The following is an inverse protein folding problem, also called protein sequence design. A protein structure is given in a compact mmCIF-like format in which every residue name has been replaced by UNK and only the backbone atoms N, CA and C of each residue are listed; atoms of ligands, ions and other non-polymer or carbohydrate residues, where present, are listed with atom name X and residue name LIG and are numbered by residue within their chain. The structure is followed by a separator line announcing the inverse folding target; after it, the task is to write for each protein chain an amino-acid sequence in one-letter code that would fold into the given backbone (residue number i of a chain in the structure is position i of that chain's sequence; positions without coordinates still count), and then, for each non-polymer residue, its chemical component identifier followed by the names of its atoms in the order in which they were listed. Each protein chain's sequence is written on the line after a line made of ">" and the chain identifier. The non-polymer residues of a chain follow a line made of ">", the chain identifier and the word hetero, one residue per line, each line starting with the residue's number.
data_IF_616696498923
#
_entry.id   IF_616696498923
#
_cell.length_a   1.000
_cell.length_b   1.000
_cell.length_c   1.000
_cell.angle_alpha   90.00
_cell.angle_beta   90.00
_cell.angle_gamma   90.00
#
_symmetry.space_group_name_H-M   'P 1'
#
loop_
_entity.id
_entity.type
_entity.pdbx_description
1 polymer ?
#
# COMPACT_ATOMS: atom_id res chain seq x y z
N UNK A 1 21.81 19.85 20.40
CA UNK A 1 20.75 18.58 20.92
C UNK A 1 20.66 18.24 19.44
N UNK A 2 20.80 17.04 19.42
CA UNK A 2 20.35 16.22 17.93
C UNK A 2 18.94 15.59 17.95
N UNK A 3 18.06 17.05 17.70
CA UNK A 3 16.41 16.59 17.18
C UNK A 3 16.13 16.34 16.65
N UNK A 4 17.33 17.10 15.20
CA UNK A 4 17.10 16.37 13.62
C UNK A 4 17.24 15.64 13.44
N UNK A 5 17.68 14.42 13.79
CA UNK A 5 17.77 13.13 13.28
C UNK A 5 16.60 12.05 14.31
N UNK A 6 15.64 12.44 14.64
CA UNK A 6 15.18 11.58 15.54
C UNK A 6 14.18 11.31 14.36
N UNK A 7 14.13 9.62 14.61
CA UNK A 7 13.13 8.87 13.76
C UNK A 7 12.22 8.55 14.38
N UNK A 8 10.87 9.15 14.27
CA UNK A 8 9.69 8.92 14.98
C UNK A 8 9.07 7.15 14.52
N UNK A 9 8.40 6.19 15.19
CA UNK A 9 8.15 5.19 14.83
C UNK A 9 6.94 4.44 15.74
N UNK A 10 5.11 4.18 15.12
CA UNK A 10 4.23 3.82 15.37
C UNK A 10 4.38 2.19 15.04
N UNK A 11 3.98 1.49 16.29
CA UNK A 11 3.82 0.09 16.32
C UNK A 11 2.47 -0.35 16.96
N UNK A 12 1.75 -1.34 16.15
CA UNK A 12 0.82 -1.85 16.46
C UNK A 12 0.70 -3.51 16.21
N UNK A 13 0.54 -4.21 17.21
CA UNK A 13 -0.04 -5.67 17.23
C UNK A 13 -1.57 -6.26 16.51
N UNK A 14 -1.70 -7.42 16.01
CA UNK A 14 -2.73 -7.74 16.09
C UNK A 14 -3.08 -9.52 15.97
N UNK A 15 -3.89 -9.76 16.76
CA UNK A 15 -3.94 -11.53 16.71
C UNK A 15 -5.71 -11.77 16.77
N UNK A 16 -6.48 -12.66 15.70
CA UNK A 16 -7.65 -12.82 15.59
C UNK A 16 -7.32 -14.48 15.13
N UNK A 17 -8.71 -14.91 14.91
CA UNK A 17 -9.17 -16.32 14.54
C UNK A 17 -8.44 -16.84 12.77
N UNK A 18 -8.04 -15.87 12.45
CA UNK A 18 -7.13 -15.41 10.67
C UNK A 18 -6.18 -15.94 10.86
N UNK A 19 -5.31 -15.08 11.61
CA UNK A 19 -4.65 -14.99 12.18
C UNK A 19 -3.45 -13.94 13.00
N UNK A 20 -2.26 -13.49 13.07
CA UNK A 20 -1.46 -12.77 14.09
C UNK A 20 -0.65 -11.75 12.93
N UNK A 21 -0.61 -10.58 13.19
CA UNK A 21 0.35 -9.90 12.15
C UNK A 21 1.02 -8.48 13.22
N UNK A 22 1.76 -7.62 12.25
CA UNK A 22 1.89 -6.18 12.87
C UNK A 22 1.51 -4.93 11.67
N UNK A 23 1.09 -3.91 12.52
CA UNK A 23 1.40 -2.75 11.88
C UNK A 23 2.74 -1.69 12.37
N UNK A 24 3.21 -1.28 11.07
CA UNK A 24 5.01 -0.45 11.38
C UNK A 24 4.55 0.94 10.87
N UNK A 25 4.63 2.40 11.28
CA UNK A 25 4.57 3.34 10.71
C UNK A 25 6.03 4.05 10.96
N UNK A 26 7.12 4.03 10.19
CA UNK A 26 7.96 4.91 10.13
C UNK A 26 8.63 6.07 9.96
N UNK A 27 8.59 7.53 10.41
CA UNK A 27 8.38 8.94 10.18
C UNK A 27 10.18 8.93 10.42
N UNK A 28 11.00 9.05 9.06
CA UNK A 28 12.43 9.49 8.54
C UNK A 28 12.17 11.06 9.60
N UNK A 29 13.79 11.53 9.97
CA UNK A 29 14.05 12.53 10.31
C UNK A 29 13.62 13.81 8.88
N UNK A 30 13.68 13.94 7.67
CA UNK A 30 13.03 14.67 6.72
C UNK A 30 11.41 14.79 6.58
N UNK A 31 10.73 14.00 7.31
CA UNK A 31 9.08 14.17 7.51
C UNK A 31 8.88 12.75 6.79
N UNK A 32 9.57 11.67 5.78
CA UNK A 32 9.12 10.78 5.59
C UNK A 32 8.44 9.67 5.88
N UNK A 33 6.95 9.17 5.82
CA UNK A 33 6.41 8.35 6.33
C UNK A 33 6.38 7.05 4.90
N UNK A 34 7.10 5.96 6.08
CA UNK A 34 7.10 4.37 5.38
C UNK A 34 6.08 3.53 6.18
N UNK A 35 5.40 2.96 5.52
CA UNK A 35 4.31 2.26 5.87
C UNK A 35 4.26 0.63 6.00
N UNK A 36 4.22 -0.13 6.69
CA UNK A 36 4.20 -1.72 6.95
C UNK A 36 3.11 -2.48 7.17
N UNK A 37 2.80 -3.31 6.55
CA UNK A 37 1.98 -3.93 7.00
C UNK A 37 2.79 -5.93 7.20
N UNK A 38 2.64 -6.28 8.09
CA UNK A 38 3.07 -7.62 8.08
C UNK A 38 2.80 -8.64 8.82
N UNK A 39 2.32 -9.72 7.93
CA UNK A 39 1.72 -10.91 8.09
C UNK A 39 2.47 -12.03 9.12
N UNK A 40 2.24 -12.82 10.51
CA UNK A 40 2.97 -13.30 10.83
C UNK A 40 2.58 -14.86 10.18
N UNK A 41 3.47 -15.76 9.97
CA UNK A 41 3.23 -17.10 9.43
C UNK A 41 3.22 -18.17 10.49
N UNK A 42 2.79 -17.93 11.87
CA UNK A 42 3.07 -17.97 13.07
C UNK A 42 1.47 -17.77 13.76
N UNK A 43 0.96 -18.60 14.99
CA UNK A 43 0.09 -17.71 15.42
C UNK A 43 1.16 -17.08 16.75
N UNK A 44 0.04 -16.02 17.76
CA UNK A 44 0.75 -15.30 18.79
C UNK A 44 -0.42 -14.51 19.42
N UNK A 45 -0.45 -14.48 19.96
CA UNK A 45 -1.34 -13.77 21.36
C UNK A 45 -1.17 -12.97 20.90
N UNK A 46 -2.53 -11.53 21.49
CA UNK A 46 -2.47 -9.86 21.40
C UNK A 46 -1.50 -9.60 22.07
N UNK A 47 -0.70 -9.77 23.05
CA UNK A 47 0.65 -9.14 23.95
C UNK A 47 2.03 -9.48 23.09
N UNK A 48 1.82 -11.06 22.64
CA UNK A 48 2.77 -11.43 21.38
C UNK A 48 2.65 -10.44 20.74
N UNK A 49 2.16 -10.37 19.87
CA UNK A 49 2.26 -9.25 18.45
C UNK A 49 2.33 -8.09 18.50
N UNK A 50 2.23 -7.26 19.92
CA UNK A 50 2.38 -6.52 20.23
C UNK A 50 4.52 -6.08 20.76
N UNK A 51 4.41 -7.10 21.21
CA UNK A 51 6.15 -7.58 21.11
C UNK A 51 6.72 -7.51 19.75
N UNK A 52 6.44 -8.24 19.01
CA UNK A 52 6.61 -8.76 17.75
C UNK A 52 6.79 -7.16 16.89
N UNK A 53 5.67 -6.63 16.74
CA UNK A 53 5.50 -5.45 15.97
C UNK A 53 6.60 -4.36 16.55
N UNK A 54 6.81 -4.17 17.87
CA UNK A 54 8.14 -3.20 18.53
C UNK A 54 9.46 -4.06 17.84
N UNK A 55 9.99 -5.21 18.05
CA UNK A 55 11.22 -6.11 17.76
C UNK A 55 11.44 -5.82 16.29
N UNK A 56 10.25 -5.92 15.33
CA UNK A 56 10.51 -5.81 13.95
C UNK A 56 10.52 -4.72 13.61
N UNK A 57 9.41 -3.69 14.47
CA UNK A 57 10.13 -1.84 14.13
C UNK A 57 11.20 -1.41 14.53
N UNK A 58 11.88 -1.93 15.60
CA UNK A 58 13.21 -1.28 16.07
C UNK A 58 14.09 -1.54 15.19
N UNK A 59 14.03 -3.35 14.49
CA UNK A 59 15.09 -3.65 13.50
C UNK A 59 14.91 -3.16 12.41
N UNK A 60 13.84 -2.88 11.61
CA UNK A 60 13.82 -2.43 10.40
C UNK A 60 14.38 -1.00 10.64
N UNK A 61 14.08 -0.18 11.54
CA UNK A 61 14.19 1.31 11.82
C UNK A 61 15.90 1.35 11.85
N UNK A 62 16.86 0.32 12.78
CA UNK A 62 18.00 0.07 12.90
C UNK A 62 18.69 -0.04 11.11
N UNK A 63 17.98 -1.12 10.37
CA UNK A 63 18.84 -1.28 9.45
C UNK A 63 18.57 -0.28 8.17
N UNK A 64 17.08 0.46 8.41
CA UNK A 64 17.24 1.57 7.39
C UNK A 64 18.38 2.84 8.10
N UNK A 65 18.77 2.75 9.28
CA UNK A 65 19.72 4.19 9.26
C UNK A 65 19.60 4.71 10.71
N UNK A 66 18.54 4.43 11.08
CA UNK A 66 17.90 4.88 12.87
C UNK A 66 19.22 4.68 13.60
N UNK A 67 19.69 5.82 14.25
CA UNK A 67 20.42 5.34 15.49
C UNK A 67 19.57 6.59 17.11
N UNK A 68 18.69 7.37 16.48
CA UNK A 68 18.09 7.93 17.47
C UNK A 68 16.72 7.58 17.49
N UNK A 69 15.58 6.82 18.18
CA UNK A 69 14.42 6.37 17.85
C UNK A 69 13.57 6.44 19.30
N UNK A 70 12.36 7.17 18.26
CA UNK A 70 11.45 7.47 19.42
C UNK A 70 10.34 6.50 19.05
N UNK A 71 10.00 5.17 20.15
CA UNK A 71 8.64 4.60 19.32
C UNK A 71 7.58 5.05 20.23
N UNK A 72 6.16 4.93 19.53
CA UNK A 72 4.90 5.31 20.24
C UNK A 72 4.02 3.86 19.91
N UNK A 73 3.25 3.31 21.01
CA UNK A 73 2.86 1.94 20.88
C UNK A 73 1.26 2.20 22.04
N UNK A 74 0.03 2.11 21.95
CA UNK A 74 -1.12 1.61 22.78
C UNK A 74 -0.77 0.66 23.43
N UNK A 75 -0.09 -0.05 23.61
CA UNK A 75 -0.23 -1.24 24.49
C UNK A 75 0.67 -0.74 25.77
N UNK A 76 -0.19 -0.44 27.14
CA UNK A 76 0.72 -0.35 28.07
C UNK A 76 1.26 -1.90 28.57
N UNK A 77 0.97 -2.57 28.60
CA UNK A 77 1.83 -3.38 29.18
C UNK A 77 3.37 -3.60 28.36
N UNK A 78 3.45 -3.74 26.95
CA UNK A 78 4.65 -3.61 26.21
C UNK A 78 5.00 -2.06 26.91
N UNK A 79 4.78 -0.87 26.92
CA UNK A 79 6.04 0.04 27.22
C UNK A 79 5.93 0.16 28.72
N UNK A 80 5.33 -0.53 29.86
CA UNK A 80 5.52 -0.49 30.88
C UNK A 80 6.97 -1.14 31.25
N UNK A 81 6.85 -3.02 30.56
CA UNK A 81 7.84 -3.50 31.04
C UNK A 81 9.08 -3.06 30.05
N UNK A 82 9.31 -2.76 28.81
CA UNK A 82 10.18 -2.05 28.21
C UNK A 82 10.77 -1.18 29.02
N UNK A 83 9.84 -0.16 29.94
CA UNK A 83 10.47 0.80 30.82
C UNK A 83 11.18 0.19 31.89
N UNK A 84 11.29 -1.16 32.25
CA UNK A 84 11.11 -1.75 33.43
C UNK A 84 10.16 -1.46 34.83
N UNK A 85 9.33 -0.48 34.74
CA UNK A 85 8.35 -0.28 35.67
C UNK A 85 7.44 -1.71 35.79
N UNK A 86 6.94 -2.47 35.37
CA UNK A 86 6.65 -4.14 35.30
C UNK A 86 7.27 -5.10 34.53
N UNK A 87 7.59 -6.03 35.45
CA UNK A 87 7.98 -7.59 35.39
C UNK A 87 7.56 -7.88 34.30
N UNK A 88 8.03 -9.38 33.56
CA UNK A 88 7.61 -9.99 32.82
C UNK A 88 7.82 -11.09 33.50
N UNK A 89 6.76 -12.32 33.27
CA UNK A 89 6.76 -13.29 34.46
C UNK A 89 6.84 -14.66 32.82
N UNK A 90 6.54 -14.47 31.98
CA UNK A 90 5.84 -15.62 30.72
C UNK A 90 7.47 -15.45 30.12
N UNK A 91 7.89 -16.74 29.76
CA UNK A 91 9.11 -17.10 29.16
C UNK A 91 9.25 -16.13 27.94
N UNK A 92 7.88 -16.35 27.00
CA UNK A 92 7.77 -15.81 25.78
C UNK A 92 7.92 -14.50 25.93
N UNK A 93 7.32 -13.50 27.04
CA UNK A 93 7.57 -12.20 27.11
C UNK A 93 9.31 -11.80 27.69
N UNK A 94 9.39 -12.65 28.57
CA UNK A 94 11.31 -12.33 28.97
C UNK A 94 11.96 -12.29 27.46
N UNK A 95 12.00 -13.45 26.56
CA UNK A 95 12.55 -13.20 25.04
C UNK A 95 12.79 -12.41 24.23
N UNK A 96 11.19 -11.83 24.52
CA UNK A 96 10.79 -10.14 23.42
C UNK A 96 11.63 -9.47 24.33
N UNK A 97 11.93 -9.42 25.42
CA UNK A 97 12.29 -8.15 26.52
C UNK A 97 13.98 -8.19 26.10
N UNK A 98 14.28 -9.77 26.15
CA UNK A 98 16.09 -9.76 25.46
C UNK A 98 16.44 -9.21 24.57
N UNK A 99 15.21 -9.48 23.67
CA UNK A 99 15.43 -9.26 22.40
C UNK A 99 15.80 -7.27 21.92
N UNK A 100 14.69 -7.15 22.71
CA UNK A 100 14.58 -5.34 22.63
C UNK A 100 16.07 -5.01 23.55
N UNK A 101 16.06 -5.48 24.52
CA UNK A 101 17.61 -5.29 25.35
C UNK A 101 18.46 -4.67 24.14
N UNK A 102 18.61 -5.98 23.28
CA UNK A 102 19.93 -6.65 22.60
C UNK A 102 20.09 -5.13 21.63
N UNK A 103 18.75 -5.06 20.98
CA UNK A 103 18.28 -4.03 19.99
C UNK A 103 18.62 -2.53 20.27
N UNK A 104 18.60 -2.11 21.51
CA UNK A 104 18.74 -0.75 22.59
C UNK A 104 20.21 -0.85 22.45
N UNK A 105 20.51 -1.91 22.31
CA UNK A 105 22.28 -1.62 22.44
C UNK A 105 22.86 -0.87 21.14
N UNK A 106 22.35 -1.25 20.40
CA UNK A 106 22.47 -0.91 18.63
C UNK A 106 21.83 0.58 18.44
N UNK A 107 21.18 0.98 19.23
CA UNK A 107 21.00 2.29 18.82
C UNK A 107 22.01 3.36 20.03
N UNK A 108 22.07 4.56 19.48
CA UNK A 108 22.21 5.69 20.20
C UNK A 108 21.14 5.79 21.41
N UNK A 109 20.30 6.06 20.64
CA UNK A 109 18.93 6.28 21.99
C UNK A 109 17.94 5.91 21.63
N UNK A 110 16.98 5.66 22.31
CA UNK A 110 16.24 4.60 22.22
C UNK A 110 14.96 5.19 23.48
N UNK A 111 13.76 5.65 23.04
CA UNK A 111 12.80 5.50 23.72
C UNK A 111 11.54 5.12 23.41
N UNK A 112 10.44 4.92 24.46
CA UNK A 112 9.64 4.60 24.22
C UNK A 112 8.06 5.07 24.64
N UNK A 113 6.93 5.65 24.35
CA UNK A 113 5.82 6.11 24.78
C UNK A 113 4.61 5.77 24.89
N UNK A 114 3.96 5.88 25.81
CA UNK A 114 2.86 5.10 25.20
C UNK A 114 1.71 5.92 24.96
N UNK A 115 0.78 6.15 23.96
CA UNK A 115 -0.20 6.72 23.33
C UNK A 115 -1.39 6.38 23.34
N UNK A 116 -2.50 6.72 23.04
CA UNK A 116 -4.10 6.64 23.19
C UNK A 116 -4.23 5.61 21.98
N UNK A 117 -5.12 5.02 21.49
CA UNK A 117 -5.57 3.84 20.98
C UNK A 117 -5.60 4.78 19.40
N UNK A 118 -6.69 5.91 19.82
CA UNK A 118 -6.91 6.93 18.35
C UNK A 118 -5.94 7.70 17.81
N UNK A 119 -4.36 7.56 18.76
CA UNK A 119 -3.58 8.33 18.10
C UNK A 119 -2.72 7.47 17.28
N UNK A 120 -3.30 5.95 17.83
CA UNK A 120 -2.17 4.88 17.06
C UNK A 120 -2.67 4.01 15.40
N UNK A 121 -3.96 5.24 15.47
CA UNK A 121 -4.98 4.45 14.58
C UNK A 121 -4.19 3.72 13.03
N UNK A 122 -3.39 4.57 12.56
CA UNK A 122 -2.95 4.12 11.25
C UNK A 122 -2.16 3.02 11.60
N UNK A 123 -0.91 2.69 12.93
CA UNK A 123 -0.50 1.69 12.83
C UNK A 123 -1.88 0.36 13.51
N UNK A 124 -2.38 0.65 13.70
CA UNK A 124 -3.59 -0.36 14.31
C UNK A 124 -4.32 -0.87 12.76
N UNK A 125 -4.67 0.00 12.07
CA UNK A 125 -5.12 -0.29 11.17
C UNK A 125 -4.33 -1.16 10.10
N UNK A 126 -3.17 -0.39 9.66
CA UNK A 126 -2.15 -1.85 9.31
C UNK A 126 -2.01 -3.11 10.04
N UNK A 127 -2.03 -3.63 11.28
CA UNK A 127 -1.86 -4.43 12.01
C UNK A 127 -3.14 -5.65 11.98
N UNK A 128 -4.33 -4.78 11.61
CA UNK A 128 -5.57 -5.85 11.55
C UNK A 128 -5.74 -5.86 9.91
N UNK A 129 -5.17 -5.30 8.90
CA UNK A 129 -4.71 -5.66 7.75
C UNK A 129 -4.02 -6.69 7.86
N UNK A 130 -3.19 -6.93 7.89
CA UNK A 130 -1.97 -7.95 8.02
C UNK A 130 -2.78 -9.25 9.01
N UNK A 131 -3.31 -9.08 10.19
CA UNK A 131 -3.99 -10.60 11.00
C UNK A 131 -5.56 -10.80 10.17
N UNK A 132 -5.97 -9.90 8.91
CA UNK A 132 -7.40 -10.30 8.56
C UNK A 132 -6.71 -11.12 7.18
N UNK A 133 -5.66 -11.11 6.95
CA UNK A 133 -4.89 -12.19 5.65
C UNK A 133 -5.19 -13.24 5.69
N UNK A 134 -5.74 -14.22 4.70
CA UNK A 134 -5.91 -15.57 4.98
C UNK A 134 -4.23 -16.21 3.84
N UNK A 135 -3.79 -15.49 3.21
CA UNK A 135 -3.02 -16.11 2.51
C UNK A 135 -1.37 -15.16 3.17
N UNK A 136 -0.11 -15.71 3.49
CA UNK A 136 0.67 -15.30 3.81
C UNK A 136 1.39 -15.28 2.27
N UNK A 137 1.82 -14.02 1.38
CA UNK A 137 2.02 -13.85 0.26
C UNK A 137 2.44 -12.06 0.26
N UNK A 138 3.45 -12.25 -0.07
CA UNK A 138 3.80 -10.71 -0.52
C UNK A 138 2.72 -10.07 -1.63
N UNK A 139 2.47 -9.25 -1.49
CA UNK A 139 1.81 -8.01 -2.64
C UNK A 139 2.15 -6.62 -2.46
N UNK A 140 1.43 -5.37 -3.34
CA UNK A 140 1.52 -4.84 -3.39
C UNK A 140 0.52 -3.96 -2.80
N UNK A 141 0.08 -3.08 -1.92
CA UNK A 141 -1.05 -2.23 -1.41
C UNK A 141 -0.96 -1.19 -2.25
N UNK A 142 -1.78 -0.26 -3.05
CA UNK A 142 -2.04 0.84 -3.38
C UNK A 142 -3.44 1.24 -2.91
N UNK A 143 -3.06 2.49 -2.31
CA UNK A 143 -4.11 3.17 -1.47
C UNK A 143 -4.17 4.50 -2.87
N UNK A 144 -5.72 3.98 -3.46
CA UNK A 144 -6.54 5.74 -4.73
C UNK A 144 -7.33 6.07 -4.17
N UNK A 145 -6.78 7.56 -4.13
CA UNK A 145 -7.98 8.69 -3.67
C UNK A 145 -8.71 8.73 -4.61
N UNK A 146 -10.11 9.03 -4.23
CA UNK A 146 -11.36 8.92 -5.03
C UNK A 146 -11.68 10.34 -5.17
N UNK A 147 -11.86 11.07 -5.93
CA UNK A 147 -12.12 12.78 -5.65
C UNK A 147 -13.31 13.03 -5.60
N UNK A 148 -14.03 14.07 -5.11
CA UNK A 148 -15.07 14.16 -4.68
C UNK A 148 -16.38 14.76 -5.86
N UNK A 149 -15.19 15.66 -6.64
CA UNK A 149 -16.19 15.98 -8.16
C UNK A 149 -16.35 14.67 -8.98
N UNK A 150 -17.34 13.72 -8.81
CA UNK A 150 -17.92 12.51 -9.31
C UNK A 150 -18.07 13.41 -10.49
N UNK A 151 -17.15 14.24 -11.46
CA UNK A 151 -17.76 15.13 -12.83
C UNK A 151 -18.52 13.42 -13.61
N UNK A 152 -19.64 13.94 -13.85
CA UNK A 152 -19.67 12.41 -15.31
C UNK A 152 -19.08 12.69 -16.28
N UNK A 153 -18.23 11.97 -16.93
CA UNK A 153 -17.29 12.02 -18.20
C UNK A 153 -17.70 12.18 -19.25
N UNK A 154 -18.13 14.13 -19.56
CA UNK A 154 -18.86 14.28 -21.06
C UNK A 154 -18.33 13.28 -21.96
N UNK A 155 -18.55 13.03 -22.54
CA UNK A 155 -18.53 12.42 -23.62
C UNK A 155 -19.08 13.20 -24.56
N UNK A 156 -17.86 13.92 -25.15
CA UNK A 156 -17.99 15.02 -26.39
C UNK A 156 -17.59 13.82 -27.85
N UNK A 157 -18.57 13.04 -28.76
CA UNK A 157 -18.46 12.80 -29.63
C UNK A 157 -17.34 13.54 -30.39
N UNK A 158 -16.19 13.51 -30.77
CA UNK A 158 -15.37 14.20 -31.95
C UNK A 158 -15.96 13.54 -33.20
N UNK A 159 -16.79 14.09 -33.83
CA UNK A 159 -16.93 13.76 -35.31
C UNK A 159 -15.64 14.19 -36.10
N UNK A 160 -15.37 12.82 -37.10
CA UNK A 160 -14.59 13.01 -38.24
C UNK A 160 -13.23 13.90 -38.46
N UNK A 161 -12.02 12.68 -38.84
CA UNK A 161 -10.72 13.56 -39.10
C UNK A 161 -9.66 11.93 -38.72
N UNK A 162 -8.63 11.81 -40.09
CA UNK A 162 -7.77 11.30 -40.15
C UNK A 162 -7.18 11.38 -38.31
N UNK A 163 -7.19 10.55 -37.47
CA UNK A 163 -6.72 10.47 -36.13
C UNK A 163 -5.52 10.20 -35.53
N UNK A 164 -4.73 9.96 -34.94
CA UNK A 164 -3.69 9.53 -34.48
C UNK A 164 -4.34 8.12 -33.79
N UNK A 165 -5.37 7.38 -34.06
CA UNK A 165 -5.94 6.38 -33.55
C UNK A 165 -6.34 5.37 -34.55
N UNK A 166 -6.23 5.69 -36.00
CA UNK A 166 -6.24 4.53 -36.89
C UNK A 166 -5.15 3.44 -37.35
N UNK A 167 -3.81 4.10 -36.36
CA UNK A 167 -2.83 3.14 -36.04
C UNK A 167 -3.15 1.90 -35.08
N UNK A 168 -4.21 2.25 -34.29
CA UNK A 168 -4.22 1.52 -32.60
C UNK A 168 -5.58 0.42 -33.46
N UNK A 169 -6.09 0.69 -34.17
CA UNK A 169 -6.93 0.09 -34.78
C UNK A 169 -7.02 -1.28 -36.19
N UNK A 170 -5.82 -0.46 -36.68
CA UNK A 170 -4.65 -1.87 -37.30
C UNK A 170 -4.03 -2.67 -36.99
N UNK A 171 -3.60 -2.47 -35.39
CA UNK A 171 -2.89 -3.19 -34.52
C UNK A 171 -3.95 -4.71 -34.79
N UNK A 172 -5.21 -4.39 -33.98
CA UNK A 172 -6.67 -5.23 -34.02
C UNK A 172 -6.94 -5.96 -35.10
N UNK A 173 -6.72 -5.32 -36.63
CA UNK A 173 -7.33 -5.81 -37.57
C UNK A 173 -6.28 -6.46 -37.98
N UNK A 174 -4.66 -6.63 -37.31
CA UNK A 174 -3.49 -7.84 -37.68
C UNK A 174 -2.96 -6.98 -38.91
N UNK A 175 -3.16 -5.55 -38.42
CA UNK A 175 -2.06 -4.59 -39.82
C UNK A 175 -1.16 -3.94 -38.59
N UNK A 176 0.12 -3.88 -38.62
CA UNK A 176 1.50 -3.39 -37.98
C UNK A 176 1.95 -2.63 -38.98
N UNK A 177 2.42 -1.31 -38.93
CA UNK A 177 3.21 -0.21 -39.29
C UNK A 177 4.50 -0.99 -39.73
N UNK A 178 5.11 -1.18 -40.79
CA UNK A 178 6.30 -1.77 -40.80
C UNK A 178 7.70 -1.03 -40.29
N UNK A 179 7.70 0.31 -39.90
CA UNK A 179 8.17 0.43 -38.65
C UNK A 179 8.37 -0.36 -37.26
N UNK A 180 9.35 -0.79 -36.92
CA UNK A 180 9.30 -1.69 -35.54
C UNK A 180 9.02 -0.55 -34.09
N UNK A 181 9.79 0.52 -34.58
CA UNK A 181 9.88 1.59 -33.13
C UNK A 181 8.13 1.95 -33.21
N UNK A 182 7.85 2.17 -33.91
CA UNK A 182 5.70 2.53 -34.04
C UNK A 182 5.32 2.00 -33.84
N UNK A 183 5.54 0.48 -34.30
CA UNK A 183 4.58 -0.62 -34.04
C UNK A 183 4.33 -0.84 -32.52
N UNK A 184 5.92 -0.89 -31.54
CA UNK A 184 6.34 -1.15 -30.41
C UNK A 184 5.29 -0.11 -29.48
N UNK A 185 5.18 1.35 -29.95
CA UNK A 185 4.93 2.23 -29.40
C UNK A 185 3.31 2.01 -29.53
N UNK A 186 3.11 1.62 -30.51
CA UNK A 186 1.50 1.35 -30.50
C UNK A 186 0.87 0.38 -29.80
N UNK A 187 1.31 -0.93 -29.85
CA UNK A 187 1.43 -1.96 -29.06
C UNK A 187 0.91 -1.57 -27.51
N UNK A 188 2.25 -1.11 -26.77
CA UNK A 188 2.10 -0.73 -25.34
C UNK A 188 0.69 0.17 -25.04
N UNK A 189 0.32 1.45 -26.57
CA UNK A 189 -0.77 2.07 -26.37
C UNK A 189 -2.14 1.40 -26.51
N UNK A 190 -2.14 0.13 -26.99
CA UNK A 190 -3.27 -0.69 -27.11
C UNK A 190 -3.65 -1.65 -25.78
N UNK A 191 -2.78 -1.57 -24.72
CA UNK A 191 -2.89 -2.72 -23.90
C UNK A 191 -3.50 -2.10 -22.85
N UNK A 192 -3.68 -0.19 -22.69
CA UNK A 192 -4.87 0.15 -21.97
C UNK A 192 -5.91 0.39 -23.08
N UNK A 193 -6.14 -0.01 -23.91
CA UNK A 193 -7.47 -0.21 -24.86
C UNK A 193 -8.30 -1.35 -24.59
N UNK A 194 -9.59 -1.56 -25.38
CA UNK A 194 -10.77 -2.03 -25.69
C UNK A 194 -11.50 -2.09 -26.50
N UNK A 195 -11.28 -2.41 -27.46
CA UNK A 195 -12.97 -2.23 -28.34
C UNK A 195 -14.41 -3.56 -27.65
N UNK A 196 -15.34 -3.08 -27.99
CA UNK A 196 -16.34 -3.90 -27.75
C UNK A 196 -17.44 -3.15 -27.98
N UNK A 197 -17.97 -3.78 -29.47
CA UNK A 197 -19.61 -3.57 -30.32
C UNK A 197 -18.69 -2.45 -31.35
N UNK A 198 -17.82 -2.10 -31.99
CA UNK A 198 -16.94 -1.01 -32.63
C UNK A 198 -16.69 0.07 -31.94
N UNK A 199 -16.79 0.30 -30.76
CA UNK A 199 -16.13 1.35 -29.85
C UNK A 199 -14.99 1.03 -28.94
N UNK A 200 -14.45 1.86 -29.29
CA UNK A 200 -12.77 1.70 -28.77
C UNK A 200 -12.99 2.65 -27.25
N UNK A 201 -12.54 1.55 -26.46
CA UNK A 201 -12.81 1.98 -24.75
C UNK A 201 -11.43 2.40 -24.48
N UNK A 202 -10.82 3.38 -23.37
CA UNK A 202 -9.88 3.61 -22.90
C UNK A 202 -9.96 2.68 -21.78
N UNK A 203 -9.42 1.67 -20.83
CA UNK A 203 -9.36 1.01 -19.71
C UNK A 203 -8.90 2.07 -18.32
N UNK A 204 -9.81 2.56 -17.83
CA UNK A 204 -9.46 3.60 -16.86
C UNK A 204 -9.02 2.60 -15.72
N UNK A 205 -8.16 3.18 -14.74
CA UNK A 205 -7.12 2.72 -13.98
C UNK A 205 -7.46 1.99 -12.56
N UNK A 206 -8.77 2.35 -12.58
CA UNK A 206 -9.84 2.87 -11.10
C UNK A 206 -10.38 1.34 -11.20
N UNK A 207 -10.59 0.72 -11.58
CA UNK A 207 -11.65 -0.22 -11.64
C UNK A 207 -11.86 -1.38 -13.35
N UNK A 208 -11.06 -2.73 -13.20
CA UNK A 208 -11.30 -3.86 -14.07
C UNK A 208 -12.14 -3.49 -15.13
N UNK A 209 -13.30 -2.97 -14.73
CA UNK A 209 -14.68 -2.71 -15.55
C UNK A 209 -14.87 -1.60 -15.83
N UNK A 210 -14.19 -0.83 -15.47
CA UNK A 210 -14.72 0.80 -16.02
C UNK A 210 -13.90 1.23 -17.27
N UNK A 211 -15.34 1.14 -18.31
CA UNK A 211 -14.27 1.56 -19.57
C UNK A 211 -14.61 2.47 -19.90
N UNK A 212 -14.00 3.91 -20.77
CA UNK A 212 -14.29 5.34 -20.73
C UNK A 212 -14.26 5.05 -22.14
N UNK A 213 -15.66 4.84 -22.95
CA UNK A 213 -16.40 5.43 -24.46
C UNK A 213 -15.01 6.44 -25.00
N UNK A 214 -14.19 5.97 -25.96
CA UNK A 214 -13.66 6.93 -26.65
C UNK A 214 -14.15 7.13 -28.04
N UNK A 215 -14.83 6.34 -28.56
CA UNK A 215 -15.44 6.75 -29.87
C UNK A 215 -16.26 5.51 -30.41
N UNK A 216 -17.83 6.04 -30.73
CA UNK A 216 -18.43 4.99 -31.25
C UNK A 216 -19.16 5.21 -32.57
N UNK A 217 -19.24 4.28 -33.43
CA UNK A 217 -19.60 4.20 -35.08
C UNK A 217 -21.00 4.14 -34.74
N UNK A 218 -22.37 4.71 -35.01
CA UNK A 218 -23.05 4.95 -35.73
C UNK A 218 -23.03 5.08 -37.26
N UNK A 219 -23.06 4.20 -38.18
CA UNK A 219 -23.15 4.22 -39.64
C UNK A 219 -24.53 4.44 -39.80
N UNK A 220 -24.88 6.07 -39.74
CA UNK A 220 -26.18 6.35 -40.36
C UNK A 220 -26.51 5.54 -41.75
N UNK A 221 -27.42 4.80 -41.98
CA UNK A 221 -28.14 3.79 -42.96
C UNK A 221 -29.00 5.15 -43.75
N UNK A 222 -28.25 5.66 -44.58
CA UNK A 222 -29.30 6.27 -45.37
C UNK A 222 -30.26 5.31 -46.16
N UNK A 223 -31.49 5.15 -45.49
CA UNK A 223 -32.34 4.63 -46.03
C UNK A 223 -32.84 5.73 -47.47
N UNK A 224 -32.25 5.26 -48.78
CA UNK A 224 -32.58 5.90 -49.77
C UNK A 224 -34.14 4.70 -50.03
N UNK A 225 -35.66 5.84 -50.17
CA UNK A 225 -36.74 4.70 -50.29
C UNK A 225 -37.20 5.68 -51.70
N UNK A 226 -36.61 5.65 -52.96
CA UNK A 226 -37.40 5.87 -54.13
C UNK A 226 -38.56 5.38 -53.89
#
# INVERSE_FOLDING_TARGET
>A
MHLDQRWLFYVDGSSTAQGSGAGIVITTPQGKDLEFTIKFDFKASNNETEYEALVIGMRMAHETGARHLLAYSDSQLVVKQVKGTYEAKEESMIQHLQQIADLKTKLHHFQIIQIPREVNAKANSLSKLASSLKECRTRHITIHYLPETRTPLVVQPVTTGQHWRTPIKWIQEGLLPENRREAARLKIRATHSIMQEHILYKKVLYTPSAQMCVYGGRDSQSTRNT
#
